data_IF_323056990421
#
_entry.id   IF_323056990421
#
_cell.length_a   1.000
_cell.length_b   1.000
_cell.length_c   1.000
_cell.angle_alpha   90.00
_cell.angle_beta   90.00
_cell.angle_gamma   90.00
#
_symmetry.space_group_name_H-M   'P 1'
#
loop_
_entity.id
_entity.type
_entity.pdbx_description
1 polymer ?
#
# COMPACT_ATOMS: atom_id res chain seq x y z
N UNK A 1 -57.25 46.53 6.77
CA UNK A 1 -56.10 45.39 6.54
C UNK A 1 -55.68 45.68 5.16
N UNK A 2 -54.26 45.72 4.68
CA UNK A 2 -53.63 45.99 3.45
C UNK A 2 -54.05 44.84 2.61
N UNK A 3 -54.32 45.48 1.39
CA UNK A 3 -54.86 43.81 0.07
C UNK A 3 -52.82 43.03 -0.25
N UNK A 4 -52.58 42.23 -0.55
CA UNK A 4 -51.63 41.33 -0.71
C UNK A 4 -51.90 41.33 -2.14
N UNK A 5 -50.93 42.20 -2.96
CA UNK A 5 -50.63 42.67 -4.33
C UNK A 5 -49.83 41.34 -4.70
N UNK A 6 -51.24 40.49 -5.29
CA UNK A 6 -50.17 38.66 -5.67
C UNK A 6 -49.79 38.88 -7.24
N UNK A 7 -49.29 40.06 -7.32
CA UNK A 7 -48.21 39.80 -8.88
C UNK A 7 -47.18 38.35 -9.13
N UNK A 8 -48.26 37.64 -9.85
CA UNK A 8 -47.33 36.32 -10.12
C UNK A 8 -46.28 36.95 -11.36
N UNK A 9 -44.98 37.32 -10.68
CA UNK A 9 -43.76 37.41 -11.33
C UNK A 9 -43.71 36.42 -12.43
N UNK A 10 -43.95 36.96 -13.65
CA UNK A 10 -43.04 36.34 -15.24
C UNK A 10 -41.45 35.83 -15.11
N UNK A 11 -41.88 34.64 -14.77
CA UNK A 11 -40.44 34.31 -14.91
C UNK A 11 -39.69 33.68 -16.60
N UNK A 12 -39.03 34.66 -16.30
CA UNK A 12 -38.15 34.54 -17.51
C UNK A 12 -37.51 32.87 -17.90
N UNK A 13 -37.81 32.69 -18.43
CA UNK A 13 -37.98 30.85 -18.28
C UNK A 13 -36.18 30.33 -19.21
N UNK A 14 -35.57 31.30 -20.19
CA UNK A 14 -34.80 31.34 -20.95
C UNK A 14 -33.55 32.07 -19.58
N UNK A 15 -33.22 32.90 -18.46
CA UNK A 15 -32.81 33.41 -17.61
C UNK A 15 -32.49 32.13 -16.58
N UNK A 16 -33.70 31.15 -16.41
CA UNK A 16 -33.71 29.92 -15.01
C UNK A 16 -32.95 29.18 -15.89
N UNK A 17 -33.28 28.70 -17.09
CA UNK A 17 -32.36 27.29 -18.24
C UNK A 17 -31.81 28.05 -17.66
N UNK A 18 -30.41 28.93 -17.99
CA UNK A 18 -29.25 29.53 -18.27
C UNK A 18 -28.99 29.57 -16.80
N UNK A 19 -29.23 29.35 -15.66
CA UNK A 19 -28.74 29.23 -14.53
C UNK A 19 -28.87 28.06 -14.21
N UNK A 20 -30.09 27.12 -14.39
CA UNK A 20 -29.56 25.17 -14.13
C UNK A 20 -28.19 25.04 -14.85
N UNK A 21 -27.89 25.27 -16.03
CA UNK A 21 -27.21 25.10 -16.80
C UNK A 21 -25.57 24.99 -16.04
N UNK A 22 -25.92 26.47 -15.40
CA UNK A 22 -24.39 26.65 -14.90
C UNK A 22 -24.61 26.61 -13.64
N UNK A 23 -25.66 25.75 -12.61
CA UNK A 23 -25.51 25.16 -11.67
C UNK A 23 -25.07 23.51 -11.88
N UNK A 24 -25.85 23.27 -13.01
CA UNK A 24 -25.39 21.77 -13.37
C UNK A 24 -23.58 21.63 -13.90
N UNK A 25 -22.99 22.49 -14.76
CA UNK A 25 -21.83 22.53 -14.72
C UNK A 25 -20.60 22.76 -13.86
N UNK A 26 -21.15 23.27 -12.84
CA UNK A 26 -20.17 23.40 -11.21
C UNK A 26 -20.58 22.27 -10.66
N UNK A 27 -21.94 21.71 -10.59
CA UNK A 27 -21.79 20.49 -10.20
C UNK A 27 -21.07 19.21 -11.12
N UNK A 28 -21.17 19.48 -12.06
CA UNK A 28 -20.13 17.98 -12.59
C UNK A 28 -18.62 18.62 -13.09
N UNK A 29 -18.24 19.28 -12.64
CA UNK A 29 -16.68 19.75 -12.35
C UNK A 29 -16.25 19.13 -10.95
N UNK A 30 -17.50 19.79 -9.87
CA UNK A 30 -17.13 19.53 -8.55
C UNK A 30 -16.78 17.73 -8.14
N UNK A 31 -18.45 16.98 -8.79
CA UNK A 31 -17.95 15.42 -9.29
C UNK A 31 -16.61 14.85 -9.69
N UNK A 32 -16.38 15.37 -10.48
CA UNK A 32 -15.18 15.17 -11.49
C UNK A 32 -13.89 15.14 -10.51
N UNK A 33 -13.51 16.93 -10.22
CA UNK A 33 -12.55 17.00 -9.04
C UNK A 33 -12.91 15.78 -8.09
N UNK A 34 -13.45 15.55 -7.06
CA UNK A 34 -13.78 14.41 -6.87
C UNK A 34 -13.42 13.25 -6.46
N UNK A 35 -14.01 13.11 -7.84
CA UNK A 35 -13.73 11.66 -8.64
C UNK A 35 -11.83 11.61 -8.74
N UNK A 36 -11.26 12.13 -9.56
CA UNK A 36 -9.68 12.48 -9.24
C UNK A 36 -9.00 12.80 -8.09
N UNK A 37 -9.60 13.32 -7.12
CA UNK A 37 -9.17 13.49 -5.76
C UNK A 37 -9.40 12.23 -4.95
N UNK A 38 -10.77 11.18 -5.34
CA UNK A 38 -10.99 10.03 -4.81
C UNK A 38 -9.97 9.08 -5.70
N UNK A 39 -9.62 9.00 -6.76
CA UNK A 39 -8.47 7.92 -7.42
C UNK A 39 -6.86 8.02 -6.85
N UNK A 40 -6.25 9.76 -6.80
CA UNK A 40 -5.28 9.70 -6.56
C UNK A 40 -5.02 9.35 -4.76
N UNK A 41 -6.16 9.29 -3.79
CA UNK A 41 -5.70 8.83 -2.02
C UNK A 41 -6.30 7.41 -2.25
N UNK A 42 -6.43 6.17 -3.20
CA UNK A 42 -6.55 5.43 -3.64
C UNK A 42 -4.96 4.57 -4.08
N UNK A 43 -4.46 5.48 -5.44
CA UNK A 43 -2.96 5.10 -5.90
C UNK A 43 -1.89 5.23 -4.25
N UNK A 44 -2.03 6.37 -3.48
CA UNK A 44 -1.32 6.38 -2.61
C UNK A 44 -1.57 5.69 -1.32
N UNK A 45 -2.72 5.08 -0.96
CA UNK A 45 -2.59 4.04 -0.14
C UNK A 45 -2.23 2.97 -0.64
N UNK A 46 -2.07 2.45 -1.84
CA UNK A 46 -1.51 1.39 -2.32
C UNK A 46 0.16 1.50 -2.53
N UNK A 47 0.96 2.82 -3.25
CA UNK A 47 1.80 2.81 -2.73
C UNK A 47 2.03 2.69 -1.90
N UNK A 48 2.02 3.28 -0.15
CA UNK A 48 2.55 3.09 0.83
C UNK A 48 2.06 1.75 1.55
N UNK A 49 1.29 1.10 0.96
CA UNK A 49 0.83 -0.39 1.83
C UNK A 49 2.18 -1.47 0.80
N UNK A 50 2.77 -0.96 -0.41
CA UNK A 50 4.22 -1.35 -1.26
C UNK A 50 4.85 -1.36 -0.14
N UNK A 51 5.29 0.39 -0.24
CA UNK A 51 6.37 0.43 0.47
C UNK A 51 6.27 0.14 1.95
N UNK A 52 5.65 -0.16 2.95
CA UNK A 52 5.44 -0.65 4.01
C UNK A 52 6.08 -2.51 3.89
N UNK A 53 5.06 -3.32 2.66
CA UNK A 53 5.92 -4.37 2.59
C UNK A 53 7.21 -4.68 1.98
N UNK A 54 8.14 -3.37 1.13
CA UNK A 54 8.99 -3.80 0.63
C UNK A 54 9.61 -3.26 2.56
N UNK A 55 9.93 -2.32 3.03
CA UNK A 55 10.52 -2.36 4.32
C UNK A 55 10.62 -3.46 5.29
N UNK A 56 9.17 -4.20 5.50
CA UNK A 56 9.28 -5.34 6.04
C UNK A 56 10.29 -6.65 5.58
N UNK A 57 10.28 -6.31 4.04
CA UNK A 57 11.24 -7.39 3.26
C UNK A 57 12.43 -7.22 3.57
N UNK A 58 12.95 -5.87 3.43
CA UNK A 58 14.18 -5.35 3.87
C UNK A 58 14.72 -5.88 5.44
N UNK A 59 13.65 -5.58 6.19
CA UNK A 59 13.81 -6.21 7.55
C UNK A 59 14.15 -7.32 7.86
N UNK A 60 13.42 -8.58 7.28
CA UNK A 60 13.43 -9.47 7.35
C UNK A 60 14.19 -10.45 6.62
N UNK A 61 15.09 -9.88 5.54
CA UNK A 61 16.39 -10.36 4.95
C UNK A 61 17.66 -10.25 5.49
N UNK A 62 17.51 -8.78 6.32
CA UNK A 62 18.34 -8.44 6.87
C UNK A 62 18.32 -9.93 8.19
N UNK A 63 17.57 -9.87 9.28
CA UNK A 63 17.61 -10.81 10.47
C UNK A 63 17.48 -12.26 9.85
N UNK A 64 17.64 -12.21 8.97
CA UNK A 64 17.36 -13.96 8.12
C UNK A 64 18.88 -14.06 7.90
N UNK A 65 19.63 -13.19 7.61
CA UNK A 65 21.01 -12.95 7.38
C UNK A 65 22.04 -13.33 8.32
N UNK A 66 21.62 -12.24 9.83
CA UNK A 66 22.20 -12.04 10.59
C UNK A 66 21.89 -13.75 11.58
N UNK A 67 20.38 -14.25 11.89
CA UNK A 67 20.42 -15.17 12.26
C UNK A 67 20.70 -16.56 11.96
N UNK A 68 20.68 -16.81 10.63
CA UNK A 68 21.22 -17.85 9.62
C UNK A 68 23.04 -17.85 9.90
N UNK A 69 23.48 -16.74 9.78
CA UNK A 69 24.61 -16.91 9.69
C UNK A 69 25.38 -17.18 11.46
N UNK A 70 24.73 -16.90 12.47
CA UNK A 70 24.69 -16.72 13.82
C UNK A 70 24.80 -18.16 14.38
N UNK A 71 23.69 -19.26 13.83
CA UNK A 71 23.71 -20.10 13.76
C UNK A 71 24.36 -21.22 13.10
N UNK A 72 25.43 -20.52 12.52
CA UNK A 72 26.47 -21.14 11.73
C UNK A 72 26.04 -22.10 9.97
N UNK A 73 25.01 -21.69 9.77
CA UNK A 73 24.57 -21.99 8.34
C UNK A 73 25.41 -21.89 7.47
N UNK A 74 26.14 -22.36 6.57
CA UNK A 74 27.01 -22.11 5.32
C UNK A 74 26.32 -22.86 4.15
N UNK A 75 26.52 -22.28 2.65
CA UNK A 75 26.07 -23.04 1.51
C UNK A 75 24.80 -23.31 1.48
N UNK A 76 24.47 -24.54 0.89
CA UNK A 76 23.26 -25.27 0.26
C UNK A 76 21.95 -25.04 2.04
N UNK A 77 22.66 -25.15 3.45
CA UNK A 77 21.75 -25.19 4.41
C UNK A 77 21.48 -23.48 4.43
N UNK A 78 22.65 -22.88 4.00
CA UNK A 78 21.76 -21.10 4.21
C UNK A 78 20.76 -20.84 3.60
N UNK A 79 20.90 -21.52 2.03
CA UNK A 79 19.86 -21.09 0.96
C UNK A 79 18.43 -21.38 1.24
N UNK A 80 18.63 -22.48 1.90
CA UNK A 80 17.12 -23.33 2.60
C UNK A 80 16.52 -22.72 3.52
N UNK A 81 17.70 -21.86 4.88
CA UNK A 81 17.27 -21.29 5.79
C UNK A 81 16.43 -19.91 5.08
N UNK A 82 17.45 -19.49 4.07
CA UNK A 82 17.02 -17.76 3.54
C UNK A 82 15.32 -18.31 3.07
N UNK A 83 15.57 -19.36 2.05
CA UNK A 83 13.67 -19.99 1.59
C UNK A 83 13.28 -20.54 2.26
N UNK A 84 13.30 -20.53 3.99
CA UNK A 84 11.84 -20.84 4.89
C UNK A 84 11.85 -19.53 5.06
N UNK A 85 12.69 -18.42 5.71
CA UNK A 85 12.58 -17.17 6.29
C UNK A 85 11.49 -16.19 5.25
N UNK A 86 11.62 -16.60 3.41
CA UNK A 86 11.09 -15.88 2.74
C UNK A 86 9.47 -16.44 2.53
N UNK A 87 9.61 -17.64 2.94
CA UNK A 87 7.89 -18.06 2.42
C UNK A 87 7.34 -17.66 4.41
N UNK A 88 7.89 -18.52 5.23
CA UNK A 88 7.45 -18.13 6.66
C UNK A 88 6.63 -16.96 6.35
N UNK A 89 7.75 -15.58 6.38
CA UNK A 89 7.30 -13.81 6.70
C UNK A 89 6.42 -13.26 7.13
N UNK A 90 5.82 -13.70 5.60
CA UNK A 90 4.43 -13.03 4.65
C UNK A 90 3.19 -13.47 5.88
N UNK A 91 3.74 -15.21 6.30
CA UNK A 91 2.57 -15.14 7.25
C UNK A 91 2.90 -14.80 8.57
N UNK A 92 3.49 -14.67 9.15
CA UNK A 92 4.10 -13.95 10.47
C UNK A 92 3.58 -12.28 10.40
N UNK A 93 3.85 -11.34 9.24
CA UNK A 93 3.21 -10.25 9.24
C UNK A 93 1.57 -10.37 9.20
N UNK A 94 1.23 -11.42 8.59
CA UNK A 94 -0.23 -11.29 8.68
C UNK A 94 -0.96 -11.80 9.58
N UNK A 95 -0.68 -12.52 10.60
CA UNK A 95 -0.75 -13.28 11.66
C UNK A 95 -0.29 -12.21 13.32
N UNK A 96 0.74 -11.95 13.09
CA UNK A 96 1.40 -11.12 14.20
C UNK A 96 0.79 -9.72 14.06
N UNK A 97 1.24 -9.03 13.04
CA UNK A 97 2.00 -7.76 12.97
C UNK A 97 0.18 -7.10 12.72
N UNK A 98 -0.47 -7.96 11.64
CA UNK A 98 -1.73 -7.21 10.89
C UNK A 98 -2.50 -7.74 11.70
N UNK A 99 -2.84 -8.53 12.96
CA UNK A 99 -4.44 -9.12 13.26
C UNK A 99 -5.79 -8.85 12.11
N UNK A 100 -5.11 -9.18 10.47
CA UNK A 100 -6.23 -8.76 9.80
C UNK A 100 -7.26 -9.77 9.69
N UNK A 101 -8.24 -8.97 9.91
CA UNK A 101 -9.75 -9.65 9.38
C UNK A 101 -9.48 -10.06 8.08
N UNK A 102 -9.53 -11.59 8.30
CA UNK A 102 -9.16 -12.00 6.75
C UNK A 102 -9.84 -11.85 5.91
N UNK A 103 -9.51 -10.81 4.95
CA UNK A 103 -9.91 -10.30 3.86
C UNK A 103 -9.63 -10.76 2.45
N UNK A 104 -10.38 -11.67 1.41
CA UNK A 104 -9.68 -12.32 0.43
C UNK A 104 -9.29 -11.85 -0.58
N UNK A 105 -9.56 -10.72 -0.79
CA UNK A 105 -8.99 -10.11 -1.91
C UNK A 105 -7.55 -9.51 -1.54
N UNK A 106 -6.79 -9.02 -0.23
CA UNK A 106 -5.63 -9.25 0.13
C UNK A 106 -4.77 -10.08 0.05
N UNK A 107 -5.40 -11.73 0.58
CA UNK A 107 -4.44 -12.74 0.58
C UNK A 107 -4.19 -13.44 -1.11
N UNK A 108 -3.98 -12.68 -1.78
CA UNK A 108 -3.40 -13.12 -2.97
C UNK A 108 -1.78 -12.97 -3.06
N UNK A 109 -1.30 -14.90 -3.05
CA UNK A 109 0.12 -15.32 -3.33
C UNK A 109 1.26 -14.41 -3.92
N UNK A 110 0.49 -14.14 -5.08
CA UNK A 110 1.25 -13.60 -6.56
C UNK A 110 1.80 -11.80 -5.76
N UNK A 111 0.85 -11.64 -5.05
CA UNK A 111 0.42 -9.74 -4.54
C UNK A 111 1.97 -9.78 -3.30
N UNK A 112 1.84 -10.82 -2.33
CA UNK A 112 2.44 -11.21 -1.33
C UNK A 112 3.79 -11.47 -1.63
N UNK A 113 3.91 -12.77 -2.59
CA UNK A 113 5.56 -12.78 -2.77
C UNK A 113 6.22 -12.00 -3.40
N UNK A 114 5.73 -11.79 -4.69
CA UNK A 114 6.78 -10.61 -6.03
C UNK A 114 6.91 -9.37 -5.07
N UNK A 115 6.57 -8.70 -4.44
CA UNK A 115 7.13 -7.38 -4.21
C UNK A 115 8.30 -7.92 -3.13
N UNK A 116 9.64 -6.76 -3.57
CA UNK A 116 10.30 -6.95 -2.73
C UNK A 116 11.80 -7.90 -2.08
N UNK A 117 11.63 -9.11 -3.52
CA UNK A 117 12.08 -10.49 -3.21
C UNK A 117 13.88 -10.20 -3.36
N UNK A 118 13.58 -8.84 -4.19
CA UNK A 118 15.48 -8.37 -4.76
C UNK A 118 15.87 -7.77 -3.41
N UNK A 119 15.00 -7.27 -2.57
CA UNK A 119 15.83 -6.14 -1.68
C UNK A 119 15.85 -6.98 -0.56
N UNK A 120 14.85 -8.46 -0.47
CA UNK A 120 15.18 -8.94 0.68
C UNK A 120 16.54 -9.86 0.30
N UNK A 121 16.57 -10.50 -0.88
CA UNK A 121 17.87 -11.85 -0.74
C UNK A 121 19.13 -10.63 -1.03
N UNK A 122 19.35 -9.39 -1.38
CA UNK A 122 20.04 -8.45 -1.64
C UNK A 122 20.46 -8.40 0.15
N UNK A 123 20.31 -7.77 1.29
CA UNK A 123 20.20 -7.20 2.57
C UNK A 123 20.57 -8.74 2.75
N UNK A 124 19.67 -9.53 2.93
CA UNK A 124 20.24 -10.69 3.17
C UNK A 124 22.08 -11.40 3.04
N UNK A 125 22.32 -11.00 1.69
CA UNK A 125 23.71 -11.16 1.02
C UNK A 125 24.87 -10.51 1.88
N UNK A 126 24.32 -8.88 1.76
CA UNK A 126 25.06 -7.94 2.50
C UNK A 126 25.63 -8.24 3.96
N UNK A 127 24.06 -8.68 4.63
CA UNK A 127 24.23 -9.06 5.91
C UNK A 127 25.34 -10.44 6.58
N UNK A 128 24.88 -11.05 6.00
CA UNK A 128 25.57 -12.58 6.13
C UNK A 128 27.04 -12.22 5.69
N UNK A 129 27.43 -11.82 4.81
CA UNK A 129 28.73 -11.68 4.34
C UNK A 129 29.16 -10.60 5.54
N UNK A 130 28.66 -9.68 6.01
CA UNK A 130 29.41 -8.69 7.13
C UNK A 130 29.21 -9.48 8.29
N UNK A 131 28.50 -10.24 8.34
CA UNK A 131 28.60 -11.33 9.73
C UNK A 131 29.60 -12.25 9.54
N UNK A 132 29.42 -12.56 8.47
CA UNK A 132 30.80 -14.09 7.90
C UNK A 132 32.13 -13.44 8.43
N UNK A 133 32.58 -12.01 8.03
CA UNK A 133 33.79 -11.75 7.39
C UNK A 133 34.09 -11.24 9.24
N UNK A 134 33.11 -10.54 10.11
CA UNK A 134 32.91 -10.40 11.63
C UNK A 134 33.68 -11.75 12.04
N UNK A 135 33.17 -12.88 12.02
CA UNK A 135 33.16 -14.06 12.89
C UNK A 135 34.32 -14.46 12.64
N UNK A 136 34.77 -14.65 11.22
CA UNK A 136 36.28 -14.93 10.74
C UNK A 136 37.35 -13.96 10.91
N UNK A 137 37.52 -12.93 11.59
CA UNK A 137 38.21 -12.01 11.35
C UNK A 137 38.17 -12.07 13.27
N UNK A 138 37.56 -12.24 13.57
CA UNK A 138 37.52 -12.23 15.62
C UNK A 138 36.93 -13.41 16.56
#
# INVERSE_FOLDING_TARGET
MPKKDSRLKKVNIKKERQKLIKEKMKQTDKKEYQKEKKSTSILDKRLEKETNLYWYRALTGTLSGLIGRVIGFYGLPFLIWMLCFWFLMPFVTNFVILKYKYDKETWNWKKILKPGLGIFFLLFMITSTIVHTLFAFF
#
